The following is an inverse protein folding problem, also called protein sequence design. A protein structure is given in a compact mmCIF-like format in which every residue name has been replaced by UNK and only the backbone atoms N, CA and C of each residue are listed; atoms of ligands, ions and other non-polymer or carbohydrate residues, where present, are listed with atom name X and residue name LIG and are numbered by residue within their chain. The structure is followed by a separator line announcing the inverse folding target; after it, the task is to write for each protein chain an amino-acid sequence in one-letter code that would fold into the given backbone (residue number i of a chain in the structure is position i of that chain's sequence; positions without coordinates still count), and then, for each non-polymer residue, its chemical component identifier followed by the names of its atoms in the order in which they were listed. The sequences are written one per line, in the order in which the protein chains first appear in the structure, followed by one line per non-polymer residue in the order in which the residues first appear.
data_IF_342184704824
#
_entry.id   IF_342184704824
#
_cell.length_a   1.000
_cell.length_b   1.000
_cell.length_c   1.000
_cell.angle_alpha   90.00
_cell.angle_beta   90.00
_cell.angle_gamma   90.00
#
_symmetry.space_group_name_H-M   'P 1'
#
loop_
_entity.id
_entity.type
_entity.pdbx_description
1 polymer ?
#
# COMPACT_ATOMS: atom_id res chain seq x y z
N UNK A 1 1.09 20.04 3.71
CA UNK A 1 1.82 18.88 5.16
C UNK A 1 0.99 18.41 5.73
N UNK A 2 0.09 18.98 6.33
CA UNK A 2 -1.13 18.13 7.51
C UNK A 2 -1.55 16.87 6.83
N UNK A 3 -1.93 17.18 5.12
CA UNK A 3 -2.65 15.62 4.64
C UNK A 3 -1.62 14.41 4.34
N UNK A 4 -0.02 14.99 3.93
CA UNK A 4 1.06 13.91 4.20
C UNK A 4 1.56 13.03 5.28
N UNK A 5 1.20 13.62 6.77
CA UNK A 5 1.52 13.20 7.25
C UNK A 5 0.60 12.22 7.68
N UNK A 6 -1.09 12.76 7.48
CA UNK A 6 -2.36 11.58 7.52
C UNK A 6 -1.90 10.19 7.06
N UNK A 7 -1.75 10.28 5.93
CA UNK A 7 -1.35 9.26 4.48
C UNK A 7 -0.19 8.62 5.13
N UNK A 8 1.09 9.30 5.80
CA UNK A 8 1.81 8.74 6.35
C UNK A 8 1.54 7.69 7.35
N UNK A 9 0.85 8.15 8.46
CA UNK A 9 0.62 7.07 9.42
C UNK A 9 -0.48 5.96 9.29
N UNK A 10 -1.49 6.30 7.67
CA UNK A 10 -2.23 5.31 7.54
C UNK A 10 -1.61 4.20 6.65
N UNK A 11 -0.41 4.85 5.88
CA UNK A 11 0.36 3.87 5.51
C UNK A 11 1.20 2.42 6.95
N UNK A 12 1.23 3.29 7.93
CA UNK A 12 2.19 2.67 8.84
C UNK A 12 1.19 1.68 9.88
N UNK A 13 -0.19 2.15 9.68
CA UNK A 13 -1.46 1.07 10.45
C UNK A 13 -1.50 0.27 9.69
N UNK A 14 -1.39 0.40 8.52
CA UNK A 14 -2.04 -0.73 7.15
C UNK A 14 -0.51 -1.84 6.84
N UNK A 15 0.68 -1.20 6.91
CA UNK A 15 1.76 -2.09 7.36
C UNK A 15 1.53 -2.93 8.28
N UNK A 16 1.84 -2.76 9.09
CA UNK A 16 1.28 -3.27 10.69
C UNK A 16 0.10 -4.25 10.57
N UNK A 17 -0.99 -3.89 10.40
CA UNK A 17 -1.68 -4.74 10.01
C UNK A 17 -1.30 -6.01 8.98
N UNK A 18 -1.10 -5.46 8.29
CA UNK A 18 -0.42 -6.77 6.52
C UNK A 18 0.42 -7.90 7.51
N UNK A 19 1.51 -6.70 8.34
CA UNK A 19 2.15 -7.81 8.75
C UNK A 19 1.47 -8.95 9.95
N UNK A 20 0.97 -8.58 10.94
CA UNK A 20 0.09 -9.31 12.28
C UNK A 20 -0.91 -10.41 10.75
N UNK A 21 -1.22 -10.21 10.10
CA UNK A 21 -2.38 -11.22 9.32
C UNK A 21 -1.18 -11.98 8.60
N UNK A 22 0.13 -12.06 7.92
CA UNK A 22 0.71 -12.64 7.14
C UNK A 22 1.23 -13.62 9.03
N UNK A 23 1.36 -13.07 9.74
CA UNK A 23 1.64 -13.92 11.10
C UNK A 23 0.40 -15.12 11.39
N UNK A 24 -0.58 -14.25 11.13
CA UNK A 24 -1.89 -15.31 11.53
C UNK A 24 -1.84 -16.43 10.35
N UNK A 25 -2.45 -16.15 9.41
CA UNK A 25 -2.40 -16.86 8.62
C UNK A 25 -1.25 -17.72 7.99
N UNK A 26 -0.13 -17.15 7.85
CA UNK A 26 0.76 -18.32 7.28
C UNK A 26 1.53 -18.26 6.23
N UNK A 27 0.18 -18.00 5.03
CA UNK A 27 0.10 -18.85 3.84
C UNK A 27 -0.01 -16.65 2.81
N UNK A 28 0.88 -16.60 2.16
CA UNK A 28 0.72 -15.33 1.29
C UNK A 28 -0.20 -15.39 0.38
N UNK A 29 -0.35 -16.15 0.00
CA UNK A 29 -1.60 -16.82 -1.08
C UNK A 29 -2.93 -16.42 -0.64
N UNK A 30 -3.09 -16.61 0.98
CA UNK A 30 -4.11 -16.26 1.64
C UNK A 30 -5.09 -15.10 0.91
N UNK A 31 -6.13 -15.11 1.21
CA UNK A 31 -6.82 -13.75 0.00
C UNK A 31 -6.79 -12.87 1.28
N UNK A 32 -7.08 -12.96 2.69
CA UNK A 32 -7.13 -12.26 3.44
C UNK A 32 -5.48 -10.96 4.19
N UNK A 33 -4.90 -11.84 3.27
CA UNK A 33 -2.82 -11.06 3.37
C UNK A 33 -3.42 -10.70 1.54
N UNK A 34 -3.63 -11.07 0.95
CA UNK A 34 -3.59 -10.36 -0.65
C UNK A 34 -4.75 -9.26 -0.24
N UNK A 35 -6.21 -9.53 0.29
CA UNK A 35 -6.31 -8.12 0.42
C UNK A 35 -5.84 -6.75 0.98
N UNK A 36 -5.11 -7.42 2.25
CA UNK A 36 -4.41 -6.58 3.05
C UNK A 36 -3.38 -5.64 2.01
N UNK A 37 -2.59 -6.57 1.58
CA UNK A 37 -1.20 -6.16 0.38
C UNK A 37 -1.92 -5.21 -0.32
N UNK A 38 -3.06 -5.38 -0.66
CA UNK A 38 -3.71 -4.53 -2.16
C UNK A 38 -4.24 -3.61 -1.59
N UNK A 39 -4.77 -3.12 -0.15
CA UNK A 39 -5.28 -2.26 0.33
C UNK A 39 -4.00 -1.21 0.66
N UNK A 40 -3.05 -1.66 1.09
CA UNK A 40 -1.48 -1.24 1.42
C UNK A 40 -1.09 -0.47 0.28
N UNK A 41 -1.11 -1.19 -0.99
CA UNK A 41 -0.42 -0.88 -2.21
C UNK A 41 -1.48 0.68 -2.81
N UNK A 42 -2.77 0.50 -2.25
CA UNK A 42 -3.81 2.03 -3.02
C UNK A 42 -3.65 3.28 -2.43
N UNK A 43 -3.23 2.72 -1.04
CA UNK A 43 -2.59 4.17 0.15
C UNK A 43 -1.71 4.55 -0.62
N UNK A 44 -0.51 3.96 -0.52
CA UNK A 44 1.14 4.26 -0.95
C UNK A 44 0.93 4.95 -2.71
N UNK A 45 0.18 4.66 -3.64
CA UNK A 45 -0.04 4.96 -4.62
C UNK A 45 -0.45 6.03 -4.84
N UNK A 46 -1.42 6.80 -3.82
CA UNK A 46 -1.83 7.73 -3.65
C UNK A 46 -0.25 8.99 -2.72
N UNK A 47 -0.21 8.03 -1.58
CA UNK A 47 1.12 8.50 -1.54
C UNK A 47 1.94 9.11 -2.59
N UNK A 48 2.31 8.37 -3.37
CA UNK A 48 3.84 8.90 -4.08
C UNK A 48 3.37 9.65 -5.07
N UNK A 49 1.14 9.67 -5.63
CA UNK A 49 0.96 11.19 -6.09
C UNK A 49 0.91 12.39 -5.40
N UNK A 50 1.26 12.07 -4.46
CA UNK A 50 1.10 13.27 -3.44
C UNK A 50 2.64 14.13 -3.59
N UNK A 51 3.67 13.14 -3.38
CA UNK A 51 5.15 13.49 -3.63
C UNK A 51 5.32 13.73 -5.18
N UNK A 52 4.40 13.68 -5.86
CA UNK A 52 4.68 14.21 -7.27
C UNK A 52 5.96 13.68 -7.87
N UNK A 53 6.58 11.88 -7.42
CA UNK A 53 7.11 10.93 -8.21
C UNK A 53 6.43 10.32 -9.07
N UNK A 54 7.13 11.14 -10.36
CA UNK A 54 7.17 10.48 -11.72
C UNK A 54 6.98 8.77 -12.31
N UNK A 55 7.20 8.32 -11.03
CA UNK A 55 7.72 6.96 -11.13
C UNK A 55 6.42 5.81 -11.68
N UNK A 56 5.22 6.62 -11.04
CA UNK A 56 3.63 5.93 -10.90
C UNK A 56 3.09 6.34 -12.40
N UNK A 57 3.56 7.04 -13.44
CA UNK A 57 3.13 7.17 -14.73
C UNK A 57 3.65 5.63 -15.42
N UNK A 58 4.29 4.99 -15.04
CA UNK A 58 4.65 3.60 -16.13
C UNK A 58 4.37 2.67 -15.61
N UNK A 59 3.79 2.31 -14.53
CA UNK A 59 2.78 1.33 -14.26
C UNK A 59 1.50 1.14 -14.83
N UNK A 60 0.81 2.74 -15.32
CA UNK A 60 -0.32 2.51 -16.09
C UNK A 60 0.20 2.68 -17.89
N UNK A 61 1.69 2.59 -17.57
CA UNK A 61 1.87 2.62 -19.61
C UNK A 61 2.19 1.23 -19.66
N UNK A 62 2.60 0.25 -18.91
CA UNK A 62 3.05 -1.09 -19.06
C UNK A 62 2.04 -2.52 -18.87
N UNK A 63 0.58 -2.18 -18.59
CA UNK A 63 -0.39 -3.18 -18.83
C UNK A 63 -1.20 -3.59 -20.18
N UNK A 64 -0.08 -3.25 -21.12
CA UNK A 64 -0.74 -3.65 -22.21
C UNK A 64 -0.26 -4.71 -22.77
#
# INVERSE_FOLDING_TARGET
MKRKVLVSKEIEDLRMDLETIIEEEKELINPKVVNASQSLDKVLIQYYRMLGTRGLRMVEEGAE
#
